data_IF_901745079975
#
_entry.id   IF_901745079975
#
_cell.length_a   1.000
_cell.length_b   1.000
_cell.length_c   1.000
_cell.angle_alpha   90.00
_cell.angle_beta   90.00
_cell.angle_gamma   90.00
#
_symmetry.space_group_name_H-M   'P 1'
#
loop_
_entity.id
_entity.type
_entity.pdbx_description
1 polymer ?
#
# COMPACT_ATOMS: atom_id res chain seq x y z
N UNK A 1 8.30 -0.78 -24.89
CA UNK A 1 8.74 0.12 -25.86
C UNK A 1 9.38 1.33 -24.54
N UNK A 2 10.64 1.83 -25.14
CA UNK A 2 10.94 3.08 -24.07
C UNK A 2 11.03 4.59 -24.37
N UNK A 3 10.13 5.24 -23.68
CA UNK A 3 9.51 6.46 -23.82
C UNK A 3 10.80 7.94 -23.64
N UNK A 4 11.82 7.21 -23.17
CA UNK A 4 12.92 7.91 -22.70
C UNK A 4 12.97 8.47 -21.50
N UNK A 5 14.00 9.42 -20.80
CA UNK A 5 14.20 9.84 -19.69
C UNK A 5 13.91 11.29 -19.84
N UNK A 6 13.34 12.29 -18.98
CA UNK A 6 13.09 13.33 -19.10
C UNK A 6 12.11 13.70 -17.42
N UNK A 7 12.37 15.64 -16.95
CA UNK A 7 11.68 15.77 -16.00
C UNK A 7 10.04 15.45 -15.71
N UNK A 8 9.31 15.65 -17.01
CA UNK A 8 8.18 15.75 -17.09
C UNK A 8 7.77 15.43 -18.86
N UNK A 9 6.79 15.07 -19.31
CA UNK A 9 6.35 14.79 -20.42
C UNK A 9 4.74 15.54 -20.19
N UNK A 10 4.61 16.20 -21.32
CA UNK A 10 2.98 16.79 -21.92
C UNK A 10 2.69 15.09 -22.36
N UNK A 11 1.25 15.27 -22.04
CA UNK A 11 0.00 14.42 -22.86
C UNK A 11 0.25 14.27 -24.40
N UNK A 12 0.34 15.64 -25.36
CA UNK A 12 1.01 15.40 -26.65
C UNK A 12 1.80 14.86 -27.04
N UNK A 13 3.04 15.43 -26.52
CA UNK A 13 4.79 14.58 -26.68
C UNK A 13 4.48 13.33 -26.45
N UNK A 14 3.53 12.16 -25.07
CA UNK A 14 3.24 11.13 -25.31
C UNK A 14 2.72 10.32 -25.94
N UNK A 15 1.72 11.03 -26.57
CA UNK A 15 0.75 10.26 -27.89
C UNK A 15 1.53 10.03 -29.04
N UNK A 16 2.42 11.58 -29.00
CA UNK A 16 3.26 11.35 -30.07
C UNK A 16 4.38 10.47 -30.42
N UNK A 17 5.16 9.99 -28.98
CA UNK A 17 6.04 9.15 -28.97
C UNK A 17 5.34 7.63 -29.17
N UNK A 18 3.92 7.62 -28.85
CA UNK A 18 3.36 6.48 -28.93
C UNK A 18 2.85 6.07 -30.24
N UNK A 19 2.42 7.09 -31.23
CA UNK A 19 2.19 6.60 -32.40
C UNK A 19 3.45 6.97 -33.47
N UNK A 20 4.27 7.57 -33.41
CA UNK A 20 5.89 7.34 -33.67
C UNK A 20 6.15 5.40 -33.65
N UNK A 21 6.28 4.96 -32.32
CA UNK A 21 6.75 3.90 -32.34
C UNK A 21 5.76 2.61 -32.59
N UNK A 22 4.27 2.92 -32.80
CA UNK A 22 2.99 2.11 -33.34
C UNK A 22 3.84 2.10 -34.75
N UNK A 23 3.95 2.78 -35.53
CA UNK A 23 3.83 2.82 -36.61
C UNK A 23 5.35 2.57 -36.75
N UNK A 24 6.73 2.46 -36.31
CA UNK A 24 7.85 2.34 -36.63
C UNK A 24 8.36 0.69 -36.54
N UNK A 25 7.43 0.17 -35.23
CA UNK A 25 7.35 -1.39 -35.25
C UNK A 25 6.40 -1.77 -35.88
N UNK A 26 5.52 -1.35 -36.93
CA UNK A 26 4.80 -2.07 -37.32
C UNK A 26 3.62 -2.81 -35.90
N UNK A 27 3.50 -2.02 -34.81
CA UNK A 27 2.55 -2.88 -33.59
C UNK A 27 0.96 -2.82 -33.72
N UNK A 28 0.17 -3.16 -32.78
CA UNK A 28 -1.16 -2.98 -32.46
C UNK A 28 -1.23 -3.01 -31.30
N UNK A 29 -1.40 -1.76 -30.28
CA UNK A 29 -1.95 -1.93 -29.15
C UNK A 29 -3.02 -1.69 -28.38
N UNK A 30 -3.31 -3.17 -28.29
CA UNK A 30 -4.89 -3.49 -27.80
C UNK A 30 -5.32 -2.52 -26.15
N UNK A 31 -4.51 -2.40 -25.21
CA UNK A 31 -4.84 -1.72 -24.27
C UNK A 31 -3.13 -1.24 -23.81
N UNK A 32 -3.49 -0.07 -22.66
CA UNK A 32 -2.56 0.52 -21.90
C UNK A 32 -2.56 0.32 -20.44
N UNK A 33 -2.05 0.33 -19.30
CA UNK A 33 -1.96 0.09 -18.02
C UNK A 33 -1.20 0.47 -17.68
N UNK A 34 -1.54 1.58 -16.80
CA UNK A 34 -0.60 2.53 -15.97
C UNK A 34 -1.31 3.10 -14.93
N UNK A 35 -0.59 3.96 -13.76
CA UNK A 35 -1.01 4.66 -12.99
C UNK A 35 -2.27 5.24 -13.57
N UNK A 36 -2.57 5.91 -12.17
CA UNK A 36 -3.25 6.82 -12.43
C UNK A 36 -2.95 8.42 -13.14
N UNK A 37 -1.94 9.01 -13.64
CA UNK A 37 -1.37 9.73 -14.45
C UNK A 37 -2.50 10.07 -15.41
N UNK A 38 -3.02 11.20 -15.10
CA UNK A 38 -3.89 12.16 -15.97
C UNK A 38 -3.36 12.02 -17.53
N UNK A 39 -2.04 12.71 -17.71
CA UNK A 39 -1.28 12.94 -18.81
C UNK A 39 -1.09 11.72 -19.57
N UNK A 40 -0.66 10.39 -19.08
CA UNK A 40 -0.62 9.22 -19.86
C UNK A 40 -1.82 8.63 -19.93
N UNK A 41 -2.77 8.96 -19.48
CA UNK A 41 -4.49 8.36 -19.90
C UNK A 41 -4.88 9.36 -20.99
N UNK A 42 -4.56 10.54 -20.66
CA UNK A 42 -5.16 11.40 -22.13
C UNK A 42 -4.26 11.07 -22.94
N UNK A 43 -2.97 10.63 -22.60
CA UNK A 43 -2.09 10.47 -24.22
C UNK A 43 -2.57 9.42 -24.93
N UNK A 44 -3.11 8.41 -24.43
CA UNK A 44 -3.52 6.72 -24.53
C UNK A 44 -4.88 7.06 -24.99
N UNK A 45 -5.64 7.86 -24.51
CA UNK A 45 -6.96 8.04 -25.44
C UNK A 45 -7.05 8.82 -26.52
N UNK A 46 -5.65 9.94 -26.87
CA UNK A 46 -5.92 10.69 -28.26
C UNK A 46 -5.03 9.96 -29.23
N UNK A 47 -4.48 8.43 -28.72
CA UNK A 47 -4.29 7.61 -29.76
C UNK A 47 -4.98 6.44 -29.86
N UNK A 48 -5.97 6.43 -29.67
CA UNK A 48 -7.62 5.37 -29.51
C UNK A 48 -7.02 4.13 -28.99
N UNK A 49 -6.24 4.23 -27.94
CA UNK A 49 -5.61 2.89 -27.21
C UNK A 49 -6.63 3.11 -25.72
N UNK A 50 -7.31 2.10 -25.62
CA UNK A 50 -7.92 1.29 -24.10
C UNK A 50 -7.03 1.58 -23.43
N UNK A 51 -7.50 2.40 -21.94
CA UNK A 51 -6.59 2.28 -20.71
C UNK A 51 -7.20 1.30 -19.45
N UNK A 52 -6.33 0.79 -19.19
CA UNK A 52 -6.74 -0.06 -17.71
C UNK A 52 -5.86 0.28 -16.45
N UNK A 53 -6.20 1.05 -15.47
CA UNK A 53 -5.84 1.60 -14.34
C UNK A 53 -4.77 0.30 -13.62
N UNK A 54 -3.49 0.13 -13.24
CA UNK A 54 -2.79 -0.20 -12.59
C UNK A 54 -3.42 -0.79 -11.13
N UNK A 55 -4.00 -1.74 -11.12
CA UNK A 55 -4.86 -2.84 -10.28
C UNK A 55 -3.75 -2.34 -8.25
N UNK A 56 -2.45 -2.39 -8.42
CA UNK A 56 -1.89 -1.87 -6.99
C UNK A 56 -2.00 -0.68 -6.81
N UNK A 57 -2.42 0.52 -7.69
CA UNK A 57 -2.30 1.84 -7.42
C UNK A 57 -3.54 1.97 -7.45
N UNK A 58 -4.84 1.28 -7.77
CA UNK A 58 -5.88 1.22 -7.41
C UNK A 58 -6.25 0.66 -5.85
N UNK A 59 -5.46 -0.50 -5.82
CA UNK A 59 -5.71 -1.02 -3.88
C UNK A 59 -5.20 -0.07 -3.12
N UNK A 60 -3.90 0.77 -3.68
CA UNK A 60 -3.33 1.72 -2.78
C UNK A 60 -4.53 3.13 -2.57
N UNK A 61 -5.38 3.36 -3.58
CA UNK A 61 -6.05 4.60 -3.43
C UNK A 61 -7.52 4.10 -2.59
N UNK A 62 -7.70 2.49 -2.89
CA UNK A 62 -8.93 2.41 -1.55
C UNK A 62 -8.31 2.11 -0.05
N UNK A 63 -6.80 1.78 -0.22
CA UNK A 63 -6.78 1.53 1.67
C UNK A 63 -6.10 2.76 2.31
N UNK A 64 -5.70 3.96 0.85
CA UNK A 64 -5.71 5.43 1.69
C UNK A 64 -7.02 5.87 1.69
N UNK A 65 -8.14 5.50 1.06
CA UNK A 65 -9.22 6.32 1.23
C UNK A 65 -9.88 5.98 2.94
N UNK A 66 -9.62 4.31 3.10
CA UNK A 66 -10.39 3.95 4.29
C UNK A 66 -9.33 4.22 5.17
N UNK A 67 -8.22 4.93 5.73
CA UNK A 67 -7.38 4.94 6.47
C UNK A 67 -6.75 7.01 6.29
N UNK A 68 -7.44 7.52 5.55
CA UNK A 68 -7.29 8.79 5.79
C UNK A 68 -8.51 9.63 6.97
N UNK A 69 -9.56 8.99 6.56
CA UNK A 69 -10.60 9.64 7.33
C UNK A 69 -10.83 8.89 8.94
N UNK A 70 -10.02 8.16 8.77
CA UNK A 70 -10.14 6.88 10.20
C UNK A 70 -9.64 7.76 11.30
N UNK A 71 -10.73 8.51 12.28
CA UNK A 71 -9.48 9.11 13.69
C UNK A 71 -8.84 8.66 14.68
N UNK A 72 -9.48 6.95 15.07
CA UNK A 72 -8.35 6.37 15.41
C UNK A 72 -7.14 6.01 15.20
N UNK A 73 -7.12 5.73 13.86
CA UNK A 73 -5.64 5.52 12.58
C UNK A 73 -5.12 6.98 12.78
N UNK A 74 -5.58 8.20 12.69
CA UNK A 74 -4.53 9.13 12.29
C UNK A 74 -4.11 9.80 14.33
N UNK A 75 -5.32 9.51 14.85
CA UNK A 75 -4.97 9.63 15.99
C UNK A 75 -3.31 8.55 16.51
N UNK A 76 -3.51 7.53 16.29
CA UNK A 76 -2.44 6.62 15.79
C UNK A 76 -0.88 7.12 15.70
N UNK A 77 -1.04 7.13 14.23
CA UNK A 77 0.10 8.18 13.75
C UNK A 77 0.74 9.33 14.27
N UNK A 78 -0.66 10.16 14.55
CA UNK A 78 0.28 11.39 15.52
C UNK A 78 1.00 11.54 16.99
N UNK A 79 0.22 10.25 17.70
CA UNK A 79 1.46 9.48 18.91
C UNK A 79 2.51 8.75 18.89
N UNK A 80 2.41 8.22 17.46
CA UNK A 80 4.10 7.41 17.24
C UNK A 80 4.32 8.57 16.74
N UNK A 81 4.25 9.64 15.50
CA UNK A 81 5.35 10.52 14.92
C UNK A 81 5.99 11.45 16.45
N UNK A 82 4.97 12.03 17.11
CA UNK A 82 5.66 12.23 18.51
C UNK A 82 6.25 11.91 19.22
N UNK A 83 6.18 10.10 19.22
CA UNK A 83 7.39 9.49 19.99
C UNK A 83 8.96 9.40 19.41
N UNK A 84 8.61 9.14 17.87
CA UNK A 84 9.94 9.08 16.71
C UNK A 84 10.44 10.33 17.00
N UNK A 85 9.73 11.53 17.37
CA UNK A 85 10.71 12.70 17.51
C UNK A 85 11.28 12.88 18.58
N UNK A 86 10.62 12.39 20.00
CA UNK A 86 10.70 12.14 21.63
C UNK A 86 12.59 11.51 21.10
N UNK A 87 12.46 9.92 20.60
CA UNK A 87 13.33 9.03 20.92
C UNK A 87 14.77 8.61 19.99
N UNK A 88 14.35 10.25 18.96
CA UNK A 88 15.73 9.63 18.02
C UNK A 88 17.19 9.93 18.28
N UNK A 89 17.37 10.57 19.45
CA UNK A 89 18.28 10.70 19.95
C UNK A 89 18.55 10.07 21.52
N UNK A 90 17.36 9.13 22.00
CA UNK A 90 17.49 8.85 23.48
C UNK A 90 18.08 7.65 23.35
N UNK A 91 18.03 7.04 24.37
CA UNK A 91 18.35 5.53 24.51
C UNK A 91 17.62 4.55 24.17
N UNK A 92 15.97 4.74 23.50
CA UNK A 92 15.27 3.99 22.68
C UNK A 92 15.47 3.60 21.37
N UNK A 93 16.31 3.60 21.18
CA UNK A 93 16.74 3.57 19.85
C UNK A 93 16.27 2.54 18.94
N UNK A 94 16.19 1.55 19.59
CA UNK A 94 15.77 -0.45 19.03
C UNK A 94 14.50 -0.17 18.98
N UNK A 95 13.25 0.56 19.87
CA UNK A 95 12.16 0.74 19.81
C UNK A 95 11.32 2.11 18.92
N UNK A 96 12.13 2.75 18.66
CA UNK A 96 11.97 3.75 17.56
C UNK A 96 10.94 3.31 16.72
N UNK A 97 9.78 4.04 16.38
CA UNK A 97 8.77 3.92 15.29
C UNK A 97 9.24 4.30 14.11
N UNK A 98 8.88 3.66 13.25
CA UNK A 98 9.27 3.91 11.99
C UNK A 98 9.23 5.52 10.88
N UNK A 99 9.62 5.49 9.91
CA UNK A 99 9.45 6.80 8.85
C UNK A 99 8.15 6.79 8.43
N UNK A 100 7.15 7.86 8.74
CA UNK A 100 6.53 7.40 7.65
C UNK A 100 6.65 8.65 6.37
N UNK A 101 6.61 8.51 5.32
CA UNK A 101 6.91 9.26 4.06
C UNK A 101 5.54 9.99 3.93
N UNK A 102 5.48 10.86 3.89
CA UNK A 102 4.13 11.63 3.69
C UNK A 102 3.30 11.88 2.64
N UNK A 103 3.59 11.15 1.52
CA UNK A 103 3.02 11.46 0.77
C UNK A 103 2.48 9.50 0.08
N UNK A 104 2.71 8.41 1.42
CA UNK A 104 2.00 7.51 1.12
C UNK A 104 1.63 6.98 2.21
N UNK A 105 -0.19 6.72 2.09
CA UNK A 105 -0.55 6.28 3.27
C UNK A 105 -0.73 5.00 3.03
N UNK A 106 -1.23 4.06 1.78
CA UNK A 106 -0.55 2.98 1.47
C UNK A 106 0.33 2.19 2.63
N UNK A 107 1.53 2.81 1.76
CA UNK A 107 2.59 2.22 2.58
C UNK A 107 3.01 2.26 4.03
N UNK A 108 2.90 3.40 4.18
CA UNK A 108 2.72 3.48 5.90
C UNK A 108 1.88 2.68 6.64
N UNK A 109 0.99 1.85 6.40
CA UNK A 109 0.52 0.58 6.63
C UNK A 109 1.38 -0.49 6.73
N UNK A 110 1.98 -0.82 5.96
CA UNK A 110 3.23 -1.83 5.97
C UNK A 110 4.09 -1.83 6.62
N UNK A 111 4.50 -0.55 7.33
CA UNK A 111 5.92 -0.80 8.44
C UNK A 111 5.05 0.01 9.81
N UNK A 112 3.54 0.48 10.16
CA UNK A 112 3.27 0.36 11.51
C UNK A 112 3.09 -0.75 11.53
N UNK A 113 2.35 -1.41 11.05
CA UNK A 113 1.67 -2.71 12.06
C UNK A 113 2.65 -3.12 12.34
N UNK A 114 3.73 -3.35 11.98
CA UNK A 114 4.96 -4.58 11.81
C UNK A 114 5.51 -3.99 13.10
N UNK A 115 5.97 -2.99 13.07
CA UNK A 115 6.76 -1.67 14.15
C UNK A 115 5.99 -2.18 15.75
N UNK A 116 4.55 -2.19 15.29
CA UNK A 116 3.76 -2.24 16.62
C UNK A 116 3.37 -3.71 17.05
N UNK A 117 3.20 -4.37 16.21
CA UNK A 117 3.22 -5.99 16.65
C UNK A 117 4.55 -6.28 16.86
N UNK A 118 5.60 -5.63 16.50
CA UNK A 118 7.21 -5.95 17.14
C UNK A 118 6.80 -5.93 18.70
N UNK A 119 6.04 -4.28 19.39
CA UNK A 119 6.46 -3.56 20.49
C UNK A 119 5.36 -4.46 21.36
N UNK A 120 4.37 -4.87 20.85
CA UNK A 120 3.30 -6.04 21.72
C UNK A 120 4.11 -7.71 21.63
N UNK A 121 4.58 -7.94 20.73
CA UNK A 121 5.21 -9.23 20.82
C UNK A 121 6.25 -9.13 22.31
N UNK A 122 7.44 -8.19 22.01
CA UNK A 122 8.45 -7.90 23.16
C UNK A 122 8.12 -7.21 24.67
N UNK A 123 6.62 -7.08 24.97
CA UNK A 123 5.88 -6.15 25.94
C UNK A 123 7.37 -6.58 27.17
N UNK A 124 7.17 -7.74 27.59
CA UNK A 124 7.49 -8.49 28.79
C UNK A 124 9.29 -7.99 28.98
N UNK A 125 9.65 -7.87 27.77
CA UNK A 125 11.35 -7.17 27.41
C UNK A 125 11.44 -5.82 27.96
N UNK A 126 10.54 -4.79 27.68
CA UNK A 126 10.36 -3.51 27.62
C UNK A 126 10.57 -2.90 28.91
N UNK A 127 11.50 -1.61 29.00
CA UNK A 127 11.43 -0.99 30.22
C UNK A 127 10.79 -0.64 30.61
N UNK A 128 10.28 -0.41 31.54
CA UNK A 128 8.85 0.57 32.39
C UNK A 128 8.95 2.06 31.93
N UNK A 129 10.31 2.42 32.10
CA UNK A 129 9.34 3.87 31.33
C UNK A 129 9.30 3.94 29.57
N UNK A 130 9.70 3.35 29.00
CA UNK A 130 9.39 2.86 27.91
C UNK A 130 8.38 2.46 27.56
N UNK A 131 7.56 1.74 28.42
CA UNK A 131 6.48 0.98 28.40
C UNK A 131 5.24 2.23 28.55
N UNK A 132 5.39 2.87 29.59
CA UNK A 132 4.86 4.40 30.28
C UNK A 132 4.48 5.15 28.42
N UNK A 133 5.45 5.29 27.45
CA UNK A 133 5.44 5.88 26.92
C UNK A 133 4.59 5.09 25.17
N UNK A 134 4.57 4.16 25.61
CA UNK A 134 4.20 2.90 24.80
C UNK A 134 2.96 2.37 24.63
N UNK A 135 2.34 2.49 25.84
CA UNK A 135 0.89 2.22 26.39
C UNK A 135 -0.20 1.97 25.34
N UNK A 136 0.15 3.75 24.35
CA UNK A 136 -0.78 3.82 23.46
C UNK A 136 -0.83 2.75 22.45
N UNK A 137 -0.07 1.84 22.14
CA UNK A 137 0.70 0.39 21.31
C UNK A 137 -0.37 -0.30 21.78
N UNK A 138 -0.29 -0.71 22.79
CA UNK A 138 -1.13 -1.43 23.89
C UNK A 138 -2.82 -1.54 23.70
N UNK A 139 -3.00 0.01 24.14
CA UNK A 139 -4.36 0.44 23.99
C UNK A 139 -5.10 0.49 22.34
N UNK A 140 -4.22 0.66 21.24
CA UNK A 140 -5.00 0.61 20.05
C UNK A 140 -4.43 -1.18 19.12
N UNK A 141 -4.67 -2.15 19.87
CA UNK A 141 -4.07 -3.52 19.67
C UNK A 141 -5.28 -3.82 18.60
N UNK A 142 -6.45 -3.77 18.68
CA UNK A 142 -7.22 -3.96 18.01
C UNK A 142 -7.15 -3.13 16.40
N UNK A 143 -6.68 -1.99 16.07
CA UNK A 143 -6.35 -0.75 15.08
C UNK A 143 -5.00 -1.72 14.67
N UNK A 144 -4.23 -2.32 15.30
CA UNK A 144 -3.10 -2.64 14.47
C UNK A 144 -3.38 -4.53 14.18
N UNK A 145 -4.19 -4.83 14.46
CA UNK A 145 -4.55 -5.98 14.22
C UNK A 145 -5.58 -6.02 13.28
N UNK A 146 -6.33 -5.01 12.60
CA UNK A 146 -7.07 -4.32 11.47
C UNK A 146 -6.19 -4.11 10.41
N UNK A 147 -5.08 -3.25 11.06
CA UNK A 147 -4.14 -2.85 9.80
C UNK A 147 -3.12 -4.19 9.05
N UNK A 148 -2.39 -4.98 10.59
CA UNK A 148 -2.08 -6.38 9.57
C UNK A 148 -3.30 -6.97 8.46
N UNK A 149 -4.36 -7.57 9.04
CA UNK A 149 -5.25 -8.28 8.09
C UNK A 149 -5.73 -6.80 6.68
N UNK A 150 -5.20 -5.71 6.40
CA UNK A 150 -5.34 -5.20 5.74
C UNK A 150 -4.80 -5.52 4.99
N UNK A 151 -3.60 -5.23 5.20
CA UNK A 151 -2.19 -5.08 4.63
C UNK A 151 -1.87 -7.03 4.45
N UNK A 152 -2.30 -8.02 4.58
CA UNK A 152 -2.65 -9.43 4.68
C UNK A 152 -3.07 -9.81 3.51
N UNK A 153 -4.33 -9.07 3.47
CA UNK A 153 -5.70 -9.15 1.94
C UNK A 153 -5.18 -8.41 0.92
N UNK A 154 -4.00 -7.01 1.14
CA UNK A 154 -3.49 -6.79 -0.07
C UNK A 154 -2.52 -7.63 -0.84
N UNK A 155 -1.48 -8.32 0.26
CA UNK A 155 -0.29 -9.30 0.01
C UNK A 155 -1.20 -10.01 -1.04
N UNK A 156 -2.38 -10.80 -0.40
CA UNK A 156 -3.43 -12.17 -1.31
C UNK A 156 -3.72 -11.37 -2.91
N UNK A 157 -4.07 -10.34 -2.86
CA UNK A 157 -4.68 -9.53 -3.93
C UNK A 157 -3.15 -9.71 -4.63
N UNK A 158 -2.22 -8.64 -4.14
CA UNK A 158 -1.09 -8.76 -5.33
C UNK A 158 -0.45 -9.74 -5.72
N UNK A 159 -0.02 -10.91 -5.07
CA UNK A 159 0.58 -12.00 -5.50
C UNK A 159 0.04 -12.50 -6.81
N UNK A 160 -1.61 -12.20 -6.75
CA UNK A 160 -2.59 -12.92 -7.21
C UNK A 160 -2.39 -12.12 -8.54
N UNK A 161 -2.84 -11.03 -8.59
CA UNK A 161 -3.33 -10.06 -9.75
C UNK A 161 -2.33 -9.60 -10.26
N UNK A 162 -1.11 -9.53 -9.70
CA UNK A 162 0.12 -8.83 -10.51
C UNK A 162 0.63 -9.92 -11.58
N UNK A 163 0.40 -10.98 -11.80
CA UNK A 163 1.03 -12.51 -12.21
C UNK A 163 -0.13 -12.71 -13.39
N UNK A 164 -1.49 -12.91 -12.98
CA UNK A 164 -2.55 -13.36 -13.12
C UNK A 164 -3.48 -12.51 -14.26
N UNK A 165 -3.40 -10.96 -14.09
CA UNK A 165 -4.15 -10.35 -14.59
C UNK A 165 -5.63 -10.25 -13.30
N UNK A 166 -7.06 -9.44 -13.82
CA UNK A 166 -8.13 -9.63 -12.76
C UNK A 166 -9.31 -10.21 -14.18
N UNK A 167 -8.95 -11.77 -14.23
CA UNK A 167 -10.34 -12.62 -15.03
C UNK A 167 -10.71 -13.52 -14.21
N UNK A 168 -11.65 -13.97 -14.44
CA UNK A 168 -12.90 -14.86 -13.55
C UNK A 168 -11.99 -15.99 -12.46
N UNK A 169 -11.43 -16.56 -13.16
CA UNK A 169 -10.38 -17.61 -12.81
C UNK A 169 -9.55 -17.30 -11.72
N UNK A 170 -8.94 -16.37 -11.69
CA UNK A 170 -8.39 -15.43 -10.83
C UNK A 170 -9.34 -14.72 -9.64
N UNK A 171 -10.61 -14.53 -9.89
CA UNK A 171 -11.70 -14.00 -9.12
C UNK A 171 -11.72 -14.64 -8.40
N UNK A 172 -12.03 -16.18 -9.01
CA UNK A 172 -12.58 -16.97 -8.18
C UNK A 172 -11.24 -17.23 -6.78
N UNK A 173 -10.13 -17.50 -7.39
CA UNK A 173 -9.03 -17.97 -6.43
C UNK A 173 -8.75 -17.11 -6.01
N UNK A 174 -9.28 -15.41 -5.56
CA UNK A 174 -8.36 -14.44 -4.93
C UNK A 174 -9.60 -14.77 -3.61
N UNK A 175 -11.04 -15.14 -3.75
CA UNK A 175 -12.09 -15.40 -3.47
C UNK A 175 -12.08 -16.43 -2.53
N UNK A 176 -11.49 -17.59 -2.71
CA UNK A 176 -11.29 -18.90 -1.69
C UNK A 176 -10.02 -18.32 -0.81
N UNK A 177 -9.05 -17.70 -1.20
CA UNK A 177 -7.87 -17.19 -0.43
C UNK A 177 -8.09 -16.80 0.32
N UNK A 178 -9.78 -15.81 0.12
CA UNK A 178 -10.02 -14.64 1.56
C UNK A 178 -10.69 -15.83 2.49
N UNK A 179 -11.64 -16.32 1.72
CA UNK A 179 -12.70 -17.13 2.86
C UNK A 179 -11.51 -17.92 3.83
N UNK A 180 -10.19 -18.68 3.42
CA UNK A 180 -9.46 -19.36 3.83
C UNK A 180 -8.36 -18.15 4.84
N UNK A 181 -8.26 -17.50 4.97
CA UNK A 181 -7.52 -15.98 5.51
C UNK A 181 -8.60 -15.99 6.94
N UNK A 182 -9.92 -15.43 6.18
CA UNK A 182 -11.14 -15.70 7.57
C UNK A 182 -11.16 -16.69 8.50
N UNK A 183 -10.91 -17.96 8.28
CA UNK A 183 -11.49 -18.98 8.72
C UNK A 183 -10.21 -19.83 9.90
N UNK A 184 -8.78 -18.93 9.60
CA UNK A 184 -7.41 -18.77 10.38
C UNK A 184 -7.08 -17.71 11.27
N UNK A 185 -8.25 -16.54 10.77
CA UNK A 185 -7.82 -15.33 11.90
C UNK A 185 -9.03 -15.80 12.92
N UNK A 186 -10.38 -16.37 12.93
CA UNK A 186 -11.31 -17.13 13.25
C UNK A 186 -10.83 -17.87 14.57
N UNK A 187 -9.56 -19.08 13.80
CA UNK A 187 -9.01 -19.64 15.59
C UNK A 187 -8.29 -19.72 15.41
N UNK A 188 -7.31 -18.24 14.97
CA UNK A 188 -6.42 -17.85 16.29
C UNK A 188 -6.48 -17.07 17.27
N UNK A 189 -8.33 -16.18 16.86
CA UNK A 189 -8.47 -15.47 18.43
C UNK A 189 -9.16 -16.21 18.98
N UNK A 190 -9.35 -17.81 19.23
CA UNK A 190 -9.76 -18.93 19.95
C UNK A 190 -8.94 -19.20 20.59
N UNK A 191 -7.25 -19.34 20.22
CA UNK A 191 -6.61 -19.62 21.01
C UNK A 191 -5.86 -19.03 21.92
#
# INVERSE_FOLDING_TARGET
MDLGVQPSWSSAQLAQKIKHKVKAYDLEIVYGISDNCSKLKKAMQDCGISWIGDCTHEMANVSKTLFKKDEQSNGFIIRMNQLRRKWILSRHTLLIPPELRTKDRFHQMFVIHKWAEQILKNWENISEPAKAELLFVQHNEALIISMRQCYDLIQIFCSLFKSKGIQHNSLNQWKGKVEQYKEQEVCSEKA
#
